data_IF_659758056391
#
_entry.id   IF_659758056391
#
_cell.length_a   1.000
_cell.length_b   1.000
_cell.length_c   1.000
_cell.angle_alpha   90.00
_cell.angle_beta   90.00
_cell.angle_gamma   90.00
#
_symmetry.space_group_name_H-M   'P 1'
#
loop_
_entity.id
_entity.type
_entity.pdbx_description
1 polymer ?
#
# COMPACT_ATOMS: atom_id res chain seq x y z
N UNK A 1 -13.39 -0.17 -22.59
CA UNK A 1 -13.00 -0.85 -21.63
C UNK A 1 -11.16 -0.43 -21.70
N UNK A 2 -11.11 0.96 -20.96
CA UNK A 2 -9.89 1.75 -20.99
C UNK A 2 -9.43 2.22 -19.80
N UNK A 3 -10.23 1.88 -18.61
CA UNK A 3 -10.43 2.62 -17.41
C UNK A 3 -9.10 1.43 -16.47
N UNK A 4 -9.28 0.41 -16.80
CA UNK A 4 -8.63 -0.40 -16.01
C UNK A 4 -6.83 -0.36 -15.94
N UNK A 5 -5.96 0.16 -17.31
CA UNK A 5 -5.06 -0.34 -17.46
C UNK A 5 -4.19 0.73 -17.16
N UNK A 6 -4.63 2.72 -16.88
CA UNK A 6 -4.07 3.33 -16.27
C UNK A 6 -3.98 2.86 -14.30
N UNK A 7 -4.71 3.13 -14.47
CA UNK A 7 -5.02 2.69 -12.62
C UNK A 7 -3.99 0.98 -12.44
N UNK A 8 -3.94 -0.16 -13.17
CA UNK A 8 -3.14 -0.88 -12.90
C UNK A 8 -1.28 -0.12 -13.14
N UNK A 9 -1.31 0.40 -13.56
CA UNK A 9 0.47 1.17 -14.08
C UNK A 9 0.70 2.06 -12.68
N UNK A 10 -0.47 2.94 -12.08
CA UNK A 10 0.05 3.61 -11.49
C UNK A 10 0.18 3.14 -9.98
N UNK A 11 -0.86 2.27 -9.67
CA UNK A 11 -0.89 1.11 -8.95
C UNK A 11 0.84 0.45 -8.85
N UNK A 12 1.09 0.10 -9.90
CA UNK A 12 2.31 -0.80 -9.90
C UNK A 12 3.59 0.33 -9.34
N UNK A 13 3.66 1.83 -10.20
CA UNK A 13 4.33 2.97 -9.44
C UNK A 13 4.78 3.08 -8.09
N UNK A 14 2.95 2.83 -7.74
CA UNK A 14 3.12 3.37 -5.76
C UNK A 14 3.49 1.94 -5.81
N UNK A 15 4.00 0.67 -5.69
CA UNK A 15 4.12 -0.44 -5.36
C UNK A 15 5.77 -0.32 -5.21
N UNK A 16 6.10 0.14 -6.20
CA UNK A 16 7.73 -0.03 -6.77
C UNK A 16 8.13 1.42 -5.82
N UNK A 17 8.19 2.24 -5.68
CA UNK A 17 8.50 3.52 -4.57
C UNK A 17 8.38 3.21 -3.58
N UNK A 18 7.21 2.76 -3.26
CA UNK A 18 7.22 2.37 -1.47
C UNK A 18 7.99 1.26 -1.05
N UNK A 19 8.65 0.26 -2.12
CA UNK A 19 9.41 -1.07 -2.15
C UNK A 19 10.24 0.00 -1.48
N UNK A 20 10.95 0.31 -2.59
CA UNK A 20 12.06 1.20 -2.17
C UNK A 20 12.54 1.77 -1.03
N UNK A 21 11.28 2.71 -0.97
CA UNK A 21 11.37 3.50 0.60
C UNK A 21 11.52 2.73 1.60
N UNK A 22 10.91 1.11 1.84
CA UNK A 22 11.02 0.13 2.46
C UNK A 22 12.44 0.21 2.84
N UNK A 23 12.93 -0.68 1.69
CA UNK A 23 14.61 -1.33 1.74
C UNK A 23 15.46 -0.11 2.02
N UNK A 24 15.24 1.43 1.80
CA UNK A 24 16.12 2.39 2.10
C UNK A 24 15.80 2.48 4.02
N UNK A 25 15.11 2.22 4.26
CA UNK A 25 15.13 2.23 6.04
C UNK A 25 14.07 3.75 6.05
N UNK A 26 13.46 4.46 4.54
CA UNK A 26 12.72 6.00 4.64
C UNK A 26 11.35 6.04 5.16
N UNK A 27 11.07 5.24 7.21
CA UNK A 27 9.63 5.58 7.57
C UNK A 27 9.30 6.51 6.84
N UNK A 28 9.36 7.55 7.20
CA UNK A 28 8.99 9.06 7.23
C UNK A 28 8.71 8.89 5.36
N UNK A 29 9.01 8.86 4.69
CA UNK A 29 8.46 8.78 3.02
C UNK A 29 7.50 7.82 2.96
N UNK A 30 7.58 6.66 3.53
CA UNK A 30 6.69 5.23 3.34
C UNK A 30 4.79 6.22 3.91
N UNK A 31 5.03 6.80 4.95
CA UNK A 31 4.22 7.08 5.65
C UNK A 31 3.49 8.60 4.68
N UNK A 32 4.49 9.25 4.28
CA UNK A 32 3.56 10.51 2.98
C UNK A 32 3.03 9.83 2.25
N UNK A 33 3.67 8.70 1.70
CA UNK A 33 3.12 7.88 0.74
C UNK A 33 1.82 7.18 0.56
N UNK A 34 1.79 6.45 1.44
CA UNK A 34 0.64 5.82 2.24
C UNK A 34 -0.82 6.63 2.98
N UNK A 35 -0.58 7.82 3.34
CA UNK A 35 -1.37 9.35 3.20
C UNK A 35 -1.60 9.60 1.88
N UNK A 36 -1.47 9.37 1.16
CA UNK A 36 -2.02 9.86 -0.42
C UNK A 36 -2.65 8.62 -1.28
N UNK A 37 -2.72 7.77 -0.71
CA UNK A 37 -3.98 6.31 -1.18
C UNK A 37 -4.74 6.21 -0.43
N UNK A 38 -5.75 5.86 -1.31
CA UNK A 38 -6.76 5.33 -1.12
C UNK A 38 -6.60 4.46 -0.12
N UNK A 39 -7.59 3.84 0.89
CA UNK A 39 -7.56 2.16 1.63
C UNK A 39 -7.89 0.90 0.97
N UNK A 40 -8.21 1.18 -0.07
CA UNK A 40 -8.56 0.19 -1.08
C UNK A 40 -7.12 0.20 -1.93
N UNK A 41 -6.02 1.04 -2.08
CA UNK A 41 -5.11 1.02 -2.88
C UNK A 41 -3.77 0.32 -1.74
N UNK A 42 -3.88 0.83 -0.74
CA UNK A 42 -3.49 -0.03 0.72
C UNK A 42 -3.68 -1.14 0.66
N UNK A 43 -4.75 -1.70 0.96
CA UNK A 43 -5.22 -3.34 0.99
C UNK A 43 -4.57 -4.02 -0.17
N UNK A 44 -4.59 -3.67 -1.75
CA UNK A 44 -3.72 -4.20 -2.68
C UNK A 44 -2.49 -4.40 -1.94
N UNK A 45 -1.62 -3.14 -2.13
CA UNK A 45 -0.48 -3.08 -2.35
C UNK A 45 0.00 -4.09 -0.47
N UNK A 46 -0.85 -4.42 0.51
CA UNK A 46 -0.53 -5.03 1.66
C UNK A 46 -0.82 -6.68 0.96
N UNK A 47 -1.61 -7.23 0.56
CA UNK A 47 -1.74 -8.29 -0.29
C UNK A 47 -0.77 -8.83 -1.07
N UNK A 48 -0.23 -8.02 -1.94
CA UNK A 48 1.06 -8.43 -3.12
C UNK A 48 2.20 -8.21 -2.10
N UNK A 49 2.26 -7.93 -1.10
CA UNK A 49 3.85 -7.69 -0.14
C UNK A 49 3.67 -9.50 0.30
N UNK A 50 5.21 -9.87 0.88
CA UNK A 50 5.43 -11.28 2.02
C UNK A 50 5.20 -10.49 3.34
N UNK A 51 4.74 -11.16 3.94
CA UNK A 51 4.44 -11.50 5.53
C UNK A 51 5.28 -10.43 6.04
N UNK A 52 6.71 -10.50 6.33
CA UNK A 52 7.40 -9.40 6.66
C UNK A 52 7.38 -8.46 6.17
N UNK A 53 7.39 -7.37 4.65
CA UNK A 53 7.33 -6.40 4.69
C UNK A 53 5.42 -6.14 4.66
N UNK A 54 5.00 -7.08 4.74
CA UNK A 54 3.02 -6.28 5.14
C UNK A 54 3.44 -6.05 6.61
N UNK A 55 3.74 -6.66 7.70
CA UNK A 55 3.58 -6.56 8.87
C UNK A 55 4.47 -4.78 8.93
N UNK A 56 5.65 -4.88 8.48
CA UNK A 56 6.67 -3.40 8.75
C UNK A 56 5.20 -2.36 7.94
N UNK A 57 4.59 -2.47 6.81
CA UNK A 57 4.18 -1.70 6.32
C UNK A 57 2.76 -1.69 7.19
N UNK A 58 2.04 -2.33 7.89
CA UNK A 58 0.74 -2.34 8.62
C UNK A 58 1.31 -1.26 9.91
N UNK A 59 1.95 -1.74 10.44
CA UNK A 59 2.49 -0.28 11.48
C UNK A 59 2.74 0.52 10.98
N UNK A 60 3.34 1.26 9.69
CA UNK A 60 3.50 2.70 9.14
C UNK A 60 1.80 3.48 8.98
N UNK A 61 0.73 2.12 8.21
CA UNK A 61 -0.31 3.00 7.90
C UNK A 61 -0.97 3.80 8.93
N UNK A 62 -1.98 4.75 8.91
CA UNK A 62 -2.37 5.41 10.07
C UNK A 62 -3.66 4.58 10.66
N UNK A 63 -3.58 4.36 11.69
CA UNK A 63 -4.70 3.62 12.88
C UNK A 63 -6.01 4.11 12.25
N UNK A 64 -6.27 5.29 11.81
CA UNK A 64 -7.77 6.06 11.21
C UNK A 64 -8.18 5.30 9.83
N UNK A 65 -7.37 4.93 9.29
CA UNK A 65 -7.60 3.66 8.13
C UNK A 65 -7.84 2.58 8.39
N UNK A 66 -6.90 1.79 9.06
CA UNK A 66 -6.73 0.43 9.42
C UNK A 66 -8.15 -0.15 9.34
N UNK A 67 -9.31 0.44 9.85
CA UNK A 67 -10.75 -0.25 9.69
C UNK A 67 -11.06 -0.15 8.16
N UNK A 68 -10.91 0.73 7.49
CA UNK A 68 -11.52 0.93 5.95
C UNK A 68 -10.40 -0.52 4.76
N UNK A 69 -8.82 0.17 5.40
CA UNK A 69 -8.25 -1.08 4.47
C UNK A 69 -8.57 -2.37 5.03
N UNK A 70 -8.82 -2.85 6.09
CA UNK A 70 -9.41 -4.28 6.39
C UNK A 70 -10.83 -4.43 5.46
N UNK A 71 -11.71 -3.65 5.46
CA UNK A 71 -12.82 -3.76 4.53
C UNK A 71 -12.60 -4.40 3.60
N UNK A 72 -11.04 -3.92 2.45
CA UNK A 72 -10.89 -4.19 1.26
C UNK A 72 -10.05 -4.99 1.32
N UNK A 73 -9.24 -5.62 2.12
CA UNK A 73 -7.98 -6.56 1.78
C UNK A 73 -9.22 -8.03 2.14
N UNK A 74 -8.95 -8.60 1.02
CA UNK A 74 -9.56 -9.88 0.30
C UNK A 74 -8.88 -10.89 1.41
N UNK A 75 -10.60 -11.98 2.07
CA UNK A 75 -10.39 -13.42 2.78
C UNK A 75 -9.52 -14.46 1.97
N UNK A 76 -8.74 -14.31 1.06
CA UNK A 76 -8.23 -15.44 0.31
C UNK A 76 -6.96 -16.42 0.95
#
# INVERSE_FOLDING_TARGET
MSENTAEQHATQEHLQSLKDALASGAAGRVRRLLANLHPAEIAHILESLPKGLRTILWELVDPEVHGEVLLHVNDE
#
